data_IF_012703634356
#
_entry.id   IF_012703634356
#
_cell.length_a   1.000
_cell.length_b   1.000
_cell.length_c   1.000
_cell.angle_alpha   90.00
_cell.angle_beta   90.00
_cell.angle_gamma   90.00
#
_symmetry.space_group_name_H-M   'P 1'
#
loop_
_entity.id
_entity.type
_entity.pdbx_description
1 polymer ?
#
# COMPACT_ATOMS: atom_id res chain seq x y z
N UNK A 1 -12.77 4.32 -3.35
CA UNK A 1 -11.69 3.20 -3.45
C UNK A 1 -10.84 3.31 -2.54
N UNK A 2 -10.36 2.10 -1.47
CA UNK A 2 -9.14 2.15 -0.78
C UNK A 2 -7.71 1.20 -0.97
N UNK A 3 -6.86 1.61 -0.79
CA UNK A 3 -5.87 0.87 -1.00
C UNK A 3 -5.28 0.54 0.64
N UNK A 4 -5.07 -0.82 0.66
CA UNK A 4 -4.32 -1.18 1.75
C UNK A 4 -3.14 -1.37 1.77
N UNK A 5 -2.18 -0.97 2.98
CA UNK A 5 -0.69 -1.37 3.29
C UNK A 5 -0.59 -1.82 4.27
N UNK A 6 0.02 -2.83 4.76
CA UNK A 6 1.17 -3.60 5.66
C UNK A 6 2.67 -3.85 5.49
N UNK A 7 2.95 -4.49 6.09
CA UNK A 7 4.44 -4.33 6.45
C UNK A 7 4.30 -6.02 6.90
N UNK A 8 4.82 -6.88 5.71
CA UNK A 8 5.19 -8.23 5.61
C UNK A 8 6.14 -8.85 6.17
N UNK A 9 7.74 -8.02 6.55
CA UNK A 9 8.54 -8.46 6.97
C UNK A 9 9.17 -6.89 7.16
N UNK A 10 9.91 -7.43 8.77
CA UNK A 10 10.42 -6.27 9.09
C UNK A 10 10.91 -6.57 10.74
N UNK A 11 11.97 -5.91 10.82
CA UNK A 11 12.48 -6.19 12.63
C UNK A 11 11.19 -5.81 13.36
N UNK A 12 10.74 -4.31 13.32
CA UNK A 12 9.88 -3.87 14.33
C UNK A 12 8.27 -4.01 13.26
N UNK A 13 7.72 -4.60 12.85
CA UNK A 13 6.43 -4.56 12.08
C UNK A 13 5.51 -3.41 12.58
N UNK A 14 5.66 -3.57 13.77
CA UNK A 14 4.50 -2.16 14.56
C UNK A 14 5.00 -1.04 14.38
N UNK A 15 6.27 -0.74 14.82
CA UNK A 15 6.73 0.88 14.38
C UNK A 15 7.03 1.07 13.02
N UNK A 16 7.73 0.50 12.45
CA UNK A 16 7.65 0.45 11.04
C UNK A 16 6.09 0.71 9.86
N UNK A 17 5.14 0.42 10.53
CA UNK A 17 3.86 0.70 10.08
C UNK A 17 3.52 1.97 10.25
N UNK A 18 3.60 2.24 11.93
CA UNK A 18 2.95 3.71 12.66
C UNK A 18 4.61 4.49 11.79
N UNK A 19 5.43 4.24 11.65
CA UNK A 19 6.03 5.39 10.63
C UNK A 19 6.07 5.33 9.23
N UNK A 20 5.65 4.54 8.79
CA UNK A 20 5.11 4.59 7.33
C UNK A 20 3.48 5.37 7.33
N UNK A 21 2.88 5.33 8.30
CA UNK A 21 1.64 6.34 8.52
C UNK A 21 1.61 7.64 8.68
N UNK A 22 2.68 8.28 9.53
CA UNK A 22 3.59 9.11 10.07
C UNK A 22 3.92 9.92 8.48
N UNK A 23 4.75 9.11 8.11
CA UNK A 23 5.11 9.35 6.38
C UNK A 23 3.75 9.54 5.78
N UNK A 24 3.08 9.34 5.00
CA UNK A 24 1.44 9.39 4.49
C UNK A 24 0.83 10.61 4.61
N UNK A 25 0.70 9.97 6.38
CA UNK A 25 0.26 11.59 7.09
C UNK A 25 0.49 12.69 6.68
N UNK A 26 1.38 12.95 6.20
CA UNK A 26 2.41 14.54 5.83
C UNK A 26 2.19 14.86 4.83
N UNK A 27 1.77 14.15 3.52
CA UNK A 27 1.51 14.00 1.91
C UNK A 27 0.49 14.82 2.37
N UNK A 28 0.32 16.12 1.97
CA UNK A 28 -0.83 16.84 1.54
C UNK A 28 -2.11 16.45 0.84
N UNK A 29 -2.15 15.88 -0.06
CA UNK A 29 -2.81 15.07 -0.92
C UNK A 29 -2.92 13.77 -0.42
N UNK A 30 -2.72 12.98 0.62
CA UNK A 30 -3.16 12.01 1.54
C UNK A 30 -3.79 12.33 2.90
N UNK A 31 -3.07 13.43 3.31
CA UNK A 31 -3.89 14.30 4.41
C UNK A 31 -5.35 13.71 5.40
N UNK A 32 -5.72 12.92 6.12
CA UNK A 32 -7.17 12.82 6.40
C UNK A 32 -7.40 11.53 5.60
N UNK A 33 -6.70 10.58 4.58
CA UNK A 33 -7.25 9.98 3.81
C UNK A 33 -6.74 8.38 4.49
N UNK A 34 -5.75 8.93 5.42
CA UNK A 34 -4.77 7.11 5.81
C UNK A 34 -5.66 7.32 6.79
N UNK A 35 -5.91 5.60 7.27
CA UNK A 35 -6.46 5.42 8.88
C UNK A 35 -5.73 4.14 8.77
N UNK A 36 -5.17 3.56 10.68
CA UNK A 36 -5.05 2.47 10.89
C UNK A 36 -6.05 1.34 11.07
N UNK A 37 -6.37 0.28 10.34
CA UNK A 37 -7.29 -0.99 10.87
C UNK A 37 -6.56 -1.75 11.45
N UNK A 38 -6.44 -2.40 12.93
CA UNK A 38 -6.15 -3.63 13.48
C UNK A 38 -7.21 -4.66 12.83
N UNK A 39 -6.39 -5.66 12.37
CA UNK A 39 -7.40 -6.78 11.71
C UNK A 39 -6.66 -7.57 12.27
N UNK A 40 -7.73 -8.71 13.08
CA UNK A 40 -6.98 -10.04 13.74
C UNK A 40 -6.21 -10.88 12.53
N UNK A 41 -4.84 -10.93 12.79
CA UNK A 41 -4.49 -11.89 12.20
C UNK A 41 -4.83 -13.27 12.27
N UNK A 42 -5.24 -14.24 11.30
CA UNK A 42 -5.66 -14.82 11.88
C UNK A 42 -4.49 -16.44 12.19
N UNK A 43 -4.47 -17.38 13.24
CA UNK A 43 -4.12 -17.68 14.60
C UNK A 43 -2.67 -18.70 14.39
N UNK A 44 -1.96 -18.37 12.81
CA UNK A 44 -0.88 -19.53 12.09
C UNK A 44 -0.20 -18.62 12.29
N UNK A 45 0.30 -17.11 12.49
CA UNK A 45 1.40 -16.38 12.97
C UNK A 45 1.59 -16.05 14.35
N UNK A 46 2.25 -16.73 15.08
CA UNK A 46 2.86 -15.99 16.47
C UNK A 46 2.79 -14.58 16.68
N UNK A 47 2.01 -13.66 17.07
CA UNK A 47 2.38 -12.64 17.90
C UNK A 47 2.69 -11.42 16.86
N UNK A 48 1.58 -10.95 16.71
CA UNK A 48 1.28 -9.23 16.30
C UNK A 48 -0.03 -8.77 16.02
N UNK A 49 -0.57 -7.94 16.50
CA UNK A 49 -1.66 -7.53 15.14
C UNK A 49 -1.12 -6.90 14.07
N UNK A 50 -1.26 -7.61 13.20
CA UNK A 50 -1.33 -6.84 11.70
C UNK A 50 -2.32 -5.85 11.60
N UNK A 51 -1.65 -4.32 12.70
CA UNK A 51 -2.32 -3.47 12.02
C UNK A 51 -1.85 -2.95 10.58
N UNK A 52 -3.26 -2.75 9.64
CA UNK A 52 -2.84 -2.33 8.14
C UNK A 52 -3.71 -1.03 7.82
N UNK A 53 -2.66 0.02 7.66
CA UNK A 53 -3.08 1.05 6.66
C UNK A 53 -3.85 1.40 5.52
N UNK A 54 -5.30 2.15 5.66
CA UNK A 54 -6.40 2.31 4.65
C UNK A 54 -6.12 3.31 4.25
N UNK A 55 -5.91 3.76 2.89
CA UNK A 55 -5.69 4.58 2.13
C UNK A 55 -6.80 5.18 1.22
N UNK A 56 -7.27 6.36 1.31
CA UNK A 56 -8.41 6.64 0.45
C UNK A 56 -7.63 6.82 -0.79
N UNK A 57 -7.85 6.15 -2.14
CA UNK A 57 -7.36 6.38 -3.29
C UNK A 57 -8.43 6.76 -4.49
N UNK A 58 -8.81 8.04 -4.36
CA UNK A 58 -10.08 8.12 -5.23
C UNK A 58 -9.28 8.53 -6.30
N UNK A 59 -10.52 8.86 -7.55
CA UNK A 59 -9.91 9.59 -9.26
C UNK A 59 -8.78 10.66 -9.13
N UNK A 60 -8.11 11.06 -8.08
CA UNK A 60 -8.06 12.46 -7.77
C UNK A 60 -6.29 12.47 -8.12
N UNK A 61 -5.83 11.11 -8.59
CA UNK A 61 -3.98 11.03 -8.60
C UNK A 61 -3.45 10.76 -7.14
N UNK A 62 -4.18 10.57 -6.14
CA UNK A 62 -4.01 10.00 -4.82
C UNK A 62 -2.99 8.04 -4.69
N UNK A 63 -3.49 7.46 -5.85
CA UNK A 63 -2.78 6.83 -5.87
C UNK A 63 -1.14 6.91 -6.66
N UNK A 64 -1.10 7.47 -6.84
CA UNK A 64 0.34 7.92 -7.92
C UNK A 64 0.99 8.65 -6.45
N UNK A 65 0.26 9.55 -5.90
CA UNK A 65 1.26 10.27 -4.36
C UNK A 65 1.51 8.23 -3.70
N UNK A 66 0.58 8.06 -2.95
CA UNK A 66 0.54 6.79 -2.51
C UNK A 66 1.95 5.95 -2.87
N UNK A 67 1.99 5.63 -4.29
CA UNK A 67 2.72 4.52 -4.48
C UNK A 67 4.60 5.69 -4.49
N UNK A 68 4.92 6.79 -4.95
CA UNK A 68 5.55 7.60 -5.05
C UNK A 68 6.10 7.82 -3.19
N UNK A 69 5.55 7.91 -2.41
CA UNK A 69 5.62 8.68 -1.07
C UNK A 69 6.16 7.18 -0.48
N UNK A 70 5.16 5.69 -0.48
CA UNK A 70 5.97 4.39 -0.33
C UNK A 70 7.26 4.34 -0.83
N UNK A 71 7.46 4.42 -1.92
CA UNK A 71 9.17 4.41 -2.80
C UNK A 71 9.99 5.36 -1.85
N UNK A 72 9.64 6.50 -1.68
CA UNK A 72 10.54 7.31 -0.94
C UNK A 72 10.69 6.83 0.57
N UNK A 73 9.76 6.37 1.11
CA UNK A 73 10.11 5.91 2.66
C UNK A 73 10.51 4.79 2.36
N UNK A 74 10.50 3.99 1.28
CA UNK A 74 11.58 2.50 1.38
C UNK A 74 13.04 2.72 0.99
N UNK A 75 13.38 4.16 0.12
CA UNK A 75 13.95 4.20 -0.11
C UNK A 75 15.14 4.78 1.29
N UNK A 76 14.37 5.76 2.41
CA UNK A 76 14.71 6.01 3.43
C UNK A 76 15.59 5.04 4.60
N UNK A 77 14.91 4.12 4.17
CA UNK A 77 14.76 2.84 4.95
C UNK A 77 15.86 1.65 4.33
N UNK A 78 17.34 1.99 5.25
CA UNK A 78 18.58 1.37 4.83
C UNK A 78 17.91 -0.48 4.96
N UNK A 79 17.19 -0.68 6.02
CA UNK A 79 16.40 -2.15 6.95
C UNK A 79 15.65 -2.66 5.36
N UNK A 80 15.86 -3.97 6.32
CA UNK A 80 15.25 -5.01 5.37
C UNK A 80 13.56 -5.06 5.36
N UNK A 81 13.37 -4.06 4.83
CA UNK A 81 11.44 -3.79 5.33
C UNK A 81 10.86 -4.08 3.68
N UNK A 82 10.05 -5.36 3.83
CA UNK A 82 9.41 -5.40 3.27
C UNK A 82 7.82 -4.87 3.64
N UNK A 83 7.14 -4.39 2.41
CA UNK A 83 5.63 -3.90 2.48
C UNK A 83 5.00 -4.39 1.35
N UNK A 84 3.34 -4.95 1.88
CA UNK A 84 2.31 -5.36 0.99
C UNK A 84 1.80 -4.08 0.66
N UNK A 85 1.18 -3.57 -0.85
CA UNK A 85 0.09 -2.76 -0.87
C UNK A 85 -0.71 -4.03 -1.71
N UNK A 86 -2.49 -3.45 -1.18
CA UNK A 86 -3.19 -4.16 -1.81
C UNK A 86 -3.88 -2.74 -2.35
N UNK A 87 -4.46 -3.82 -3.87
CA UNK A 87 -5.06 -2.23 -4.44
C UNK A 87 -6.90 -2.44 -3.76
N UNK A 88 -7.88 -1.74 -4.05
CA UNK A 88 -9.12 -1.75 -4.04
C UNK A 88 -9.86 -3.07 -4.76
N UNK A 89 -9.41 -3.11 -5.79
CA UNK A 89 -9.53 -4.00 -6.89
C UNK A 89 -9.34 -5.85 -6.02
N UNK A 90 -8.19 -5.93 -5.35
CA UNK A 90 -7.94 -7.12 -4.38
C UNK A 90 -6.92 -7.59 -5.11
N UNK A 91 -6.27 -6.94 -5.86
CA UNK A 91 -4.71 -7.37 -6.62
C UNK A 91 -3.51 -6.76 -5.52
N UNK A 92 -2.59 -7.42 -4.98
CA UNK A 92 -1.37 -7.25 -4.65
C UNK A 92 -0.51 -7.39 -4.67
N UNK A 93 0.60 -6.53 -4.27
CA UNK A 93 2.15 -6.74 -4.72
C UNK A 93 2.56 -6.22 -3.43
N UNK A 94 3.75 -7.14 -3.38
CA UNK A 94 5.20 -7.16 -2.34
C UNK A 94 5.88 -6.26 -3.11
N UNK A 95 6.62 -5.37 -2.06
CA UNK A 95 7.78 -4.79 -2.55
C UNK A 95 8.63 -4.19 -1.46
N UNK A 96 9.96 -5.28 -1.79
CA UNK A 96 11.13 -5.09 -0.42
C UNK A 96 11.91 -3.49 -0.54
N UNK A 97 12.41 -3.08 0.82
CA UNK A 97 13.10 -1.78 0.10
C UNK A 97 14.54 -1.90 -0.46
N UNK A 98 14.85 -3.28 -0.72
CA UNK A 98 16.36 -3.77 -1.73
C UNK A 98 15.69 -3.55 -3.18
N UNK A 99 14.50 -3.60 -3.84
CA UNK A 99 13.79 -3.11 -4.95
C UNK A 99 12.96 -1.90 -5.19
N UNK A 100 13.69 -1.15 -4.45
CA UNK A 100 13.16 0.64 -4.66
C UNK A 100 12.65 1.49 -6.40
N UNK A 101 13.67 1.34 -6.98
CA UNK A 101 13.29 1.93 -8.29
C UNK A 101 12.03 1.09 -8.84
N UNK A 102 11.77 -0.08 -9.16
CA UNK A 102 10.51 -0.34 -9.44
C UNK A 102 9.40 -0.98 -8.68
N UNK A 103 9.50 -0.57 -7.64
CA UNK A 103 8.48 -0.30 -6.60
C UNK A 103 7.50 0.59 -7.02
N UNK A 104 7.64 1.93 -7.26
CA UNK A 104 7.24 2.98 -7.41
C UNK A 104 5.70 2.26 -8.34
N UNK A 105 6.48 1.91 -9.85
CA UNK A 105 5.81 1.93 -11.31
C UNK A 105 4.83 0.46 -10.63
N UNK A 106 5.49 -0.33 -10.06
CA UNK A 106 4.48 -1.66 -10.23
C UNK A 106 3.21 -1.20 -8.88
N UNK A 107 3.51 -0.26 -7.66
CA UNK A 107 2.21 0.28 -6.97
C UNK A 107 1.32 0.58 -7.70
N UNK A 108 2.25 1.94 -8.31
CA UNK A 108 0.85 2.48 -9.85
C UNK A 108 -0.04 1.90 -10.79
N UNK A 109 0.76 0.91 -11.24
CA UNK A 109 0.61 -0.37 -11.90
C UNK A 109 -0.87 -1.06 -11.15
N UNK A 110 -1.05 -1.46 -9.90
CA UNK A 110 -1.61 -2.33 -9.01
C UNK A 110 -3.00 -1.40 -8.67
N UNK A 111 -2.13 0.10 -8.04
CA UNK A 111 -3.49 1.03 -7.91
C UNK A 111 -4.24 1.46 -8.96
N UNK A 112 -3.36 1.53 -9.87
CA UNK A 112 -4.30 2.06 -11.42
C UNK A 112 -4.37 0.78 -12.38
N UNK A 113 -5.29 0.16 -12.23
CA UNK A 113 -5.32 -1.47 -12.80
C UNK A 113 -5.60 -0.29 -14.25
N UNK A 114 -5.15 -1.02 -15.58
CA UNK A 114 -5.78 -0.16 -16.78
C UNK A 114 -7.38 -0.87 -16.71
N UNK A 115 -8.36 0.11 -16.70
CA UNK A 115 -9.43 -0.20 -16.66
C UNK A 115 -10.21 -1.43 -18.02
N UNK A 116 -10.04 -2.59 -16.88
CA UNK A 116 -10.14 -3.90 -17.54
C UNK A 116 -11.24 -3.97 -18.49
N UNK A 117 -11.64 -4.15 -19.44
CA UNK A 117 -12.86 -3.99 -20.63
C UNK A 117 -14.29 -3.96 -19.94
N UNK A 118 -14.84 -2.77 -20.51
CA UNK A 118 -16.13 -2.43 -21.24
C UNK A 118 -16.66 -4.30 -21.51
N UNK A 119 -17.56 -4.65 -20.89
CA UNK A 119 -18.61 -5.83 -21.64
C UNK A 119 -18.50 -5.73 -23.41
N UNK A 120 -18.15 -6.62 -24.12
CA UNK A 120 -18.72 -7.10 -25.32
C UNK A 120 -19.96 -7.84 -25.29
N UNK A 121 -20.69 -7.44 -24.54
CA UNK A 121 -22.23 -7.98 -24.67
C UNK A 121 -22.58 -7.32 -26.51
N UNK A 122 -21.90 -8.20 -26.96
CA UNK A 122 -22.32 -8.62 -28.33
C UNK A 122 -23.74 -9.06 -28.19
N UNK A 123 -24.68 -7.87 -28.34
CA UNK A 123 -26.26 -8.22 -29.11
C UNK A 123 -26.16 -8.32 -30.45
N UNK A 124 -26.08 -9.44 -31.44
CA UNK A 124 -26.46 -9.63 -32.42
C UNK A 124 -27.48 -11.24 -32.56
#
# INVERSE_FOLDING_TARGET
MSARVRIAEGHDVAAELASLHQWLAREDALRGRVRIEQRPIGAEHMGALADTLVVAVGSGGAGAVLARSVSVWLQQRRSDVTVEVTSPTGDKVTVAARRVPDAQAVIETVLHPPAAGGDPADGQ
#
